data_IF_915595680539
#
_entry.id   IF_915595680539
#
_cell.length_a   1.000
_cell.length_b   1.000
_cell.length_c   1.000
_cell.angle_alpha   90.00
_cell.angle_beta   90.00
_cell.angle_gamma   90.00
#
_symmetry.space_group_name_H-M   'P 1'
#
loop_
_entity.id
_entity.type
_entity.pdbx_description
1 polymer ?
#
# COMPACT_ATOMS: atom_id res chain seq x y z
N UNK A 1 -1.49 0.40 -21.97
CA UNK A 1 -2.27 1.93 -22.45
C UNK A 1 -2.48 1.84 -23.59
N UNK A 2 -3.43 1.67 -23.68
CA UNK A 2 -4.75 2.11 -25.58
C UNK A 2 -3.71 2.79 -25.91
N UNK A 3 -3.45 2.21 -27.23
CA UNK A 3 -2.06 3.45 -27.96
C UNK A 3 -2.89 4.03 -29.07
N UNK A 4 -4.15 4.12 -28.71
CA UNK A 4 -5.07 5.21 -29.88
C UNK A 4 -5.17 6.55 -29.55
N UNK A 5 -4.45 7.24 -30.28
CA UNK A 5 -4.26 8.84 -29.54
C UNK A 5 -5.55 9.32 -28.84
N UNK A 6 -6.61 8.96 -29.00
CA UNK A 6 -8.30 9.57 -28.98
C UNK A 6 -8.20 9.20 -27.15
N UNK A 7 -7.59 8.39 -26.74
CA UNK A 7 -7.54 7.29 -25.15
C UNK A 7 -6.89 7.76 -24.54
N UNK A 8 -5.76 8.11 -24.58
CA UNK A 8 -4.77 8.89 -23.50
C UNK A 8 -5.35 9.25 -22.37
N UNK A 9 -5.94 10.71 -22.51
CA UNK A 9 -6.31 10.68 -21.26
C UNK A 9 -7.20 10.11 -20.06
N UNK A 10 -8.28 9.13 -20.90
CA UNK A 10 -9.38 7.98 -20.37
C UNK A 10 -7.80 7.10 -19.43
N UNK A 11 -7.13 6.88 -20.29
CA UNK A 11 -6.08 5.62 -19.69
C UNK A 11 -5.08 6.22 -18.63
N UNK A 12 -4.93 7.33 -18.20
CA UNK A 12 -4.53 8.27 -17.12
C UNK A 12 -5.13 8.09 -16.24
N UNK A 13 -6.24 8.75 -16.31
CA UNK A 13 -7.24 8.75 -15.19
C UNK A 13 -7.30 7.22 -14.46
N UNK A 14 -8.10 6.49 -15.73
CA UNK A 14 -7.95 4.91 -15.04
C UNK A 14 -6.91 4.66 -14.45
N UNK A 15 -5.42 4.49 -14.47
CA UNK A 15 -4.55 4.33 -14.30
C UNK A 15 -4.54 5.21 -12.65
N UNK A 16 -4.85 6.11 -12.61
CA UNK A 16 -4.67 7.10 -11.42
C UNK A 16 -5.75 6.59 -10.60
N UNK A 17 -7.41 6.12 -10.77
CA UNK A 17 -8.11 5.46 -9.64
C UNK A 17 -7.48 3.71 -9.30
N UNK A 18 -6.81 3.07 -10.29
CA UNK A 18 -6.45 1.67 -9.80
C UNK A 18 -4.88 1.32 -9.18
N UNK A 19 -4.30 2.95 -9.04
CA UNK A 19 -3.28 2.57 -8.05
C UNK A 19 -3.66 3.00 -6.91
N UNK A 20 -4.48 4.29 -6.67
CA UNK A 20 -5.39 4.03 -5.61
C UNK A 20 -6.48 3.03 -5.18
N UNK A 21 -6.47 2.34 -5.90
CA UNK A 21 -7.70 0.84 -5.25
C UNK A 21 -6.40 -0.02 -5.14
N UNK A 22 -5.47 -0.23 -5.35
CA UNK A 22 -4.06 -0.77 -5.44
C UNK A 22 -3.58 -0.70 -3.90
N UNK A 23 -3.44 0.71 -3.69
CA UNK A 23 -3.06 1.30 -2.08
C UNK A 23 -4.06 1.21 -0.95
N UNK A 24 -5.15 1.26 -1.70
CA UNK A 24 -6.43 1.26 -0.23
C UNK A 24 -6.28 -0.64 0.09
N UNK A 25 -6.19 -1.24 -0.94
CA UNK A 25 -5.75 -3.02 -1.05
C UNK A 25 -4.61 -3.55 0.20
N UNK A 26 -3.85 -2.55 -0.44
CA UNK A 26 -2.34 -2.71 0.45
C UNK A 26 -2.92 -2.64 1.68
N UNK A 27 -3.12 -1.11 2.17
CA UNK A 27 -3.68 -0.46 3.18
C UNK A 27 -4.30 -2.09 4.31
N UNK A 28 -5.63 -2.10 3.46
CA UNK A 28 -5.89 -2.75 4.06
C UNK A 28 -5.77 -3.97 4.75
N UNK A 29 -5.13 -4.89 3.90
CA UNK A 29 -4.72 -6.05 3.81
C UNK A 29 -3.50 -6.11 5.04
N UNK A 30 -2.75 -4.91 5.03
CA UNK A 30 -1.77 -4.79 6.22
C UNK A 30 -2.42 -4.55 7.31
N UNK A 31 -3.40 -3.67 7.24
CA UNK A 31 -4.39 -3.24 8.52
C UNK A 31 -4.92 -4.79 9.25
N UNK A 32 -5.23 -5.49 8.10
CA UNK A 32 -6.11 -7.03 8.57
C UNK A 32 -4.72 -7.96 9.29
N UNK A 33 -3.80 -8.05 8.24
CA UNK A 33 -2.06 -8.62 9.01
C UNK A 33 -1.45 -8.05 10.73
N UNK A 34 -1.66 -7.09 10.55
CA UNK A 34 -1.43 -6.27 11.93
C UNK A 34 -2.59 -6.57 12.68
N UNK A 35 -3.40 -6.65 12.40
CA UNK A 35 -4.82 -7.22 13.66
C UNK A 35 -4.66 -8.27 13.72
N UNK A 36 -4.83 -9.18 12.86
CA UNK A 36 -4.60 -11.09 13.12
C UNK A 36 -3.48 -11.57 13.52
N UNK A 37 -1.88 -10.59 13.35
CA UNK A 37 -0.78 -11.15 14.45
C UNK A 37 -0.84 -10.55 15.76
N UNK A 38 -1.73 -9.62 15.88
CA UNK A 38 -1.76 -9.24 17.74
C UNK A 38 -2.47 -10.16 18.14
N UNK A 39 -3.98 -10.35 17.00
CA UNK A 39 -4.87 -11.72 17.96
C UNK A 39 -4.30 -12.70 18.31
N UNK A 40 -3.66 -13.28 17.52
CA UNK A 40 -2.90 -14.19 17.54
C UNK A 40 -2.14 -14.43 18.47
N UNK A 41 -0.94 -13.48 18.79
CA UNK A 41 -0.24 -13.40 19.71
C UNK A 41 -0.89 -12.99 21.28
N UNK A 42 -1.74 -12.61 21.35
CA UNK A 42 -2.49 -12.54 22.37
C UNK A 42 -3.05 -13.35 22.98
N UNK A 43 -4.20 -14.32 22.18
CA UNK A 43 -4.81 -15.67 22.78
C UNK A 43 -3.40 -16.52 23.42
N UNK A 44 -2.37 -16.44 22.27
CA UNK A 44 -1.08 -17.55 22.17
C UNK A 44 -0.45 -17.40 23.79
N UNK A 45 -0.27 -15.73 23.63
CA UNK A 45 0.07 -15.62 25.43
C UNK A 45 -1.12 -15.74 26.54
N UNK A 46 -2.05 -15.91 26.22
CA UNK A 46 -3.27 -16.19 27.68
C UNK A 46 -2.85 -18.09 27.55
N UNK A 47 -2.95 -18.33 26.91
CA UNK A 47 -2.77 -20.23 25.99
C UNK A 47 -1.68 -20.30 27.00
N UNK A 48 -0.02 -20.11 26.67
CA UNK A 48 0.67 -20.16 27.46
C UNK A 48 0.73 -20.03 28.51
N UNK A 49 0.69 -19.34 28.99
CA UNK A 49 0.13 -18.67 30.90
C UNK A 49 -0.82 -19.56 31.44
N UNK A 50 -1.52 -19.99 30.84
CA UNK A 50 -2.28 -21.16 31.18
C UNK A 50 -1.95 -22.41 31.05
N UNK A 51 -1.49 -22.77 30.63
CA UNK A 51 -0.48 -24.43 29.76
C UNK A 51 0.51 -24.31 31.04
N UNK A 52 1.50 -23.60 31.40
CA UNK A 52 2.43 -23.54 32.30
C UNK A 52 1.68 -23.36 33.41
N UNK A 53 0.87 -22.76 34.30
CA UNK A 53 0.04 -22.90 35.70
C UNK A 53 -0.59 -24.50 35.82
N UNK A 54 -1.13 -24.74 34.54
CA UNK A 54 -1.67 -26.26 34.48
C UNK A 54 -0.48 -27.56 34.91
N UNK A 55 0.50 -27.65 33.75
CA UNK A 55 2.07 -28.40 33.81
C UNK A 55 2.14 -28.16 35.24
N UNK A 56 2.22 -26.84 35.81
CA UNK A 56 3.31 -26.54 37.16
C UNK A 56 2.39 -27.47 37.95
N UNK A 57 1.01 -27.15 38.38
CA UNK A 57 0.62 -28.44 38.87
C UNK A 57 0.59 -29.80 38.90
N UNK A 58 0.39 -30.22 37.42
CA UNK A 58 0.82 -31.62 37.52
C UNK A 58 2.04 -32.04 37.57
N UNK A 59 3.27 -31.15 37.30
CA UNK A 59 4.54 -32.02 38.04
C UNK A 59 4.77 -31.57 39.30
N UNK A 60 4.07 -30.96 39.93
CA UNK A 60 4.46 -30.70 41.22
C UNK A 60 3.50 -31.63 42.62
N UNK A 61 3.03 -32.42 41.87
CA UNK A 61 2.95 -33.88 42.47
C UNK A 61 3.36 -35.24 42.70
N UNK A 62 2.88 -35.82 43.54
CA UNK A 62 4.25 -37.13 43.72
C UNK A 62 2.95 -38.01 43.21
N UNK A 63 3.94 -39.45 42.32
CA UNK A 63 3.31 -40.32 41.81
C UNK A 63 2.38 -41.45 42.22
N UNK A 64 2.68 -41.19 43.47
CA UNK A 64 1.61 -42.30 44.58
C UNK A 64 0.67 -41.53 44.67
N UNK A 65 -1.02 -41.63 44.90
CA UNK A 65 -2.28 -41.26 44.54
C UNK A 65 -2.13 -40.85 46.01
N UNK A 66 -2.08 -41.28 47.30
CA UNK A 66 -1.75 -41.52 48.83
C UNK A 66 -1.14 -39.94 49.58
N UNK A 67 -0.52 -39.54 48.74
CA UNK A 67 0.40 -38.61 49.57
C UNK A 67 1.21 -37.32 48.46
N UNK A 68 0.64 -36.33 48.28
CA UNK A 68 1.08 -35.45 47.71
C UNK A 68 0.36 -34.73 46.00
N UNK A 69 -1.11 -35.09 46.08
CA UNK A 69 -1.15 -34.52 44.64
C UNK A 69 -1.85 -33.43 44.52
N UNK A 70 -1.92 -32.49 43.77
CA UNK A 70 -1.99 -31.03 43.04
C UNK A 70 -3.07 -31.02 41.77
N UNK A 71 -3.19 -32.13 41.33
CA UNK A 71 -4.81 -32.05 40.09
C UNK A 71 -5.57 -33.47 40.69
N UNK A 72 -7.05 -33.07 41.03
CA UNK A 72 -7.62 -34.18 41.28
C UNK A 72 -8.85 -34.37 40.26
N UNK A 73 -9.35 -35.96 40.03
CA UNK A 73 -10.66 -36.31 38.89
C UNK A 73 -11.74 -35.64 40.05
N UNK A 74 -11.45 -35.74 41.03
CA UNK A 74 -12.94 -35.56 42.19
C UNK A 74 -12.25 -34.63 42.63
N UNK A 75 -13.58 -33.40 43.27
CA UNK A 75 -13.49 -33.22 44.83
C UNK A 75 -13.19 -34.27 45.81
N UNK A 76 -13.05 -35.44 45.88
CA UNK A 76 -12.52 -36.32 47.40
C UNK A 76 -10.66 -36.05 46.90
N UNK A 77 -10.23 -36.30 48.18
CA UNK A 77 -9.53 -36.47 48.48
C UNK A 77 -8.39 -37.55 47.62
N UNK A 78 -7.17 -37.17 47.29
CA UNK A 78 -6.16 -38.95 47.10
C UNK A 78 -6.57 -39.26 44.97
N UNK A 79 -7.64 -38.86 44.85
CA UNK A 79 -8.43 -38.95 43.69
C UNK A 79 -7.25 -38.30 42.20
N UNK A 80 -6.07 -39.27 41.59
CA UNK A 80 -5.86 -38.60 40.71
C UNK A 80 -6.13 -37.86 39.63
N UNK A 81 -6.00 -37.04 39.09
CA UNK A 81 -6.66 -36.43 37.97
C UNK A 81 -6.20 -37.73 36.68
N UNK A 82 -7.34 -38.06 35.48
CA UNK A 82 -7.13 -38.72 34.92
C UNK A 82 -6.00 -37.54 33.36
N UNK A 83 -5.83 -38.59 32.73
CA UNK A 83 -4.06 -37.69 32.15
C UNK A 83 -4.82 -36.68 30.65
N UNK A 84 -6.45 -37.22 30.64
CA UNK A 84 -7.22 -36.51 29.35
C UNK A 84 -7.36 -35.20 30.08
N UNK A 85 -7.29 -34.79 31.57
CA UNK A 85 -7.52 -33.07 32.13
C UNK A 85 -6.39 -32.40 31.46
N UNK A 86 -5.30 -32.99 31.26
CA UNK A 86 -3.99 -31.63 30.93
C UNK A 86 -3.72 -32.39 29.14
N UNK A 87 -4.45 -32.95 28.31
CA UNK A 87 -4.07 -33.14 27.44
C UNK A 87 -3.70 -31.93 25.98
N UNK A 88 -4.65 -30.91 26.93
CA UNK A 88 -4.49 -29.71 26.24
C UNK A 88 -3.27 -28.78 26.12
N UNK A 89 -3.28 -29.06 27.34
CA UNK A 89 -1.76 -28.09 27.60
C UNK A 89 -0.62 -29.12 27.84
N UNK A 90 0.19 -28.78 26.11
CA UNK A 90 0.83 -29.41 25.37
C UNK A 90 2.09 -28.49 25.05
N UNK A 91 3.06 -29.16 24.35
CA UNK A 91 4.05 -28.10 23.46
C UNK A 91 3.19 -28.77 21.96
N UNK A 92 2.72 -27.46 21.75
CA UNK A 92 2.14 -27.52 19.95
C UNK A 92 2.89 -26.87 19.00
N UNK A 93 3.04 -27.50 17.98
CA UNK A 93 4.44 -26.50 16.90
C UNK A 93 2.85 -26.14 16.09
N UNK A 94 2.62 -25.10 16.79
CA UNK A 94 2.18 -24.18 15.58
C UNK A 94 1.92 -23.56 14.23
N UNK A 95 3.32 -24.08 13.64
CA UNK A 95 3.58 -24.41 12.35
C UNK A 95 2.57 -25.48 11.24
N UNK A 96 2.35 -26.15 11.86
CA UNK A 96 1.65 -27.84 11.59
C UNK A 96 -0.43 -27.51 11.62
N UNK A 97 -0.43 -26.69 12.76
CA UNK A 97 -1.81 -26.33 12.97
C UNK A 97 -2.63 -25.78 12.03
N UNK A 98 -3.94 -25.76 11.60
CA UNK A 98 -4.88 -25.65 10.58
C UNK A 98 -5.12 -24.10 11.35
N UNK A 99 -5.71 -23.75 10.57
CA UNK A 99 -6.52 -21.93 10.54
C UNK A 99 -7.38 -22.62 11.37
N UNK A 100 -8.41 -21.59 12.77
CA UNK A 100 -9.38 -22.04 13.68
C UNK A 100 -9.65 -20.70 13.41
N UNK A 101 -11.12 -20.78 13.15
CA UNK A 101 -12.49 -19.75 13.09
C UNK A 101 -13.17 -19.84 14.23
N UNK A 102 -12.56 -20.31 15.33
CA UNK A 102 -13.29 -19.39 16.81
C UNK A 102 -13.00 -18.57 17.13
N UNK A 103 -14.30 -17.82 17.94
CA UNK A 103 -14.23 -16.42 18.30
C UNK A 103 -14.19 -16.72 19.82
N UNK A 104 -13.28 -16.29 20.05
CA UNK A 104 -12.57 -16.86 21.65
C UNK A 104 -13.11 -16.05 22.67
N UNK A 105 -14.09 -14.79 22.67
CA UNK A 105 -14.52 -13.98 23.10
C UNK A 105 -15.79 -14.50 24.01
N UNK A 106 -16.70 -14.85 23.61
CA UNK A 106 -17.16 -15.66 23.97
C UNK A 106 -17.10 -17.27 24.81
N UNK A 107 -15.90 -18.33 24.14
CA UNK A 107 -15.56 -19.23 25.08
C UNK A 107 -14.86 -18.55 26.35
N UNK A 108 -13.92 -17.12 26.53
CA UNK A 108 -13.15 -17.08 27.70
C UNK A 108 -14.12 -16.17 28.37
N UNK A 109 -15.44 -15.73 28.44
CA UNK A 109 -16.69 -14.85 29.38
C UNK A 109 -17.32 -16.28 29.81
N UNK A 110 -17.26 -17.47 28.72
CA UNK A 110 -18.38 -18.53 29.63
C UNK A 110 -17.73 -19.41 30.41
N UNK A 111 -16.15 -19.40 30.42
CA UNK A 111 -15.29 -20.25 31.05
C UNK A 111 -14.65 -19.52 32.34
N UNK A 112 -14.31 -18.32 32.28
CA UNK A 112 -13.49 -17.91 33.07
C UNK A 112 -14.79 -16.58 33.80
N UNK A 113 -15.46 -17.28 34.48
CA UNK A 113 -16.37 -16.90 35.42
C UNK A 113 -16.68 -16.72 36.92
N UNK A 114 -16.82 -15.89 37.77
CA UNK A 114 -16.94 -16.19 39.35
C UNK A 114 -18.08 -17.57 40.07
N UNK A 115 -18.73 -17.99 38.95
CA UNK A 115 -19.45 -18.90 39.13
C UNK A 115 -18.61 -20.03 38.87
N UNK A 116 -17.34 -20.13 38.00
CA UNK A 116 -17.07 -21.45 38.06
C UNK A 116 -15.72 -21.57 39.08
N UNK A 117 -16.12 -22.80 39.18
CA UNK A 117 -15.72 -23.67 40.49
C UNK A 117 -14.15 -24.11 40.30
N UNK A 118 -13.49 -24.02 41.29
CA UNK A 118 -12.14 -23.95 41.76
C UNK A 118 -11.95 -24.64 43.03
N UNK A 119 -12.71 -25.67 43.10
CA UNK A 119 -12.51 -26.66 44.35
C UNK A 119 -11.42 -27.99 44.64
N UNK A 120 -10.33 -27.55 45.60
CA UNK A 120 -10.00 -28.22 45.96
C UNK A 120 -10.13 -29.99 46.70
N UNK A 121 -9.72 -30.80 46.89
CA UNK A 121 -10.04 -31.81 48.04
C UNK A 121 -9.83 -31.45 49.17
N UNK A 122 -10.33 -32.08 50.07
CA UNK A 122 -10.07 -31.84 51.76
C UNK A 122 -9.19 -32.29 52.16
N UNK A 123 -7.75 -32.27 52.63
CA UNK A 123 -6.46 -32.83 53.15
C UNK A 123 -5.71 -32.21 52.46
N UNK A 124 -5.30 -30.58 51.78
CA UNK A 124 -4.15 -30.01 51.42
C UNK A 124 -3.01 -30.58 50.73
N UNK A 125 -3.78 -31.56 49.99
CA UNK A 125 -2.12 -32.48 49.41
C UNK A 125 -1.17 -31.92 48.25
N UNK A 126 -1.47 -30.41 47.84
CA UNK A 126 -0.80 -30.32 47.06
C UNK A 126 0.17 -28.89 47.98
N UNK A 127 1.05 -28.90 47.48
CA UNK A 127 2.25 -28.30 48.64
C UNK A 127 1.77 -26.38 47.84
N UNK A 128 1.70 -26.75 46.36
CA UNK A 128 1.09 -25.35 45.61
C UNK A 128 0.18 -24.54 45.84
N UNK A 129 -0.62 -25.36 47.27
CA UNK A 129 -2.04 -24.87 47.52
C UNK A 129 -1.94 -24.80 48.98
N UNK A 130 -0.51 -25.25 49.92
CA UNK A 130 0.05 -24.48 51.16
C UNK A 130 -0.36 -23.26 51.40
N UNK A 131 -0.06 -22.87 52.98
CA UNK A 131 -0.43 -21.70 53.13
C UNK A 131 0.37 -20.77 52.58
N UNK A 132 0.10 -19.97 52.03
CA UNK A 132 1.19 -18.68 51.68
C UNK A 132 2.35 -18.22 52.71
N UNK A 133 1.80 -17.84 53.83
CA UNK A 133 2.39 -17.34 54.90
C UNK A 133 3.39 -18.31 55.46
N UNK A 134 3.34 -19.66 55.79
CA UNK A 134 4.23 -20.70 56.20
C UNK A 134 5.00 -21.33 55.18
N UNK A 135 4.20 -22.06 54.25
CA UNK A 135 5.15 -22.18 53.15
C UNK A 135 5.62 -21.87 52.15
N UNK A 136 5.63 -20.58 51.72
CA UNK A 136 6.61 -19.81 50.88
C UNK A 136 6.86 -18.68 51.29
N UNK A 137 6.47 -18.43 52.83
CA UNK A 137 7.20 -17.58 53.64
C UNK A 137 7.39 -16.08 53.40
N UNK A 138 5.89 -15.72 52.97
CA UNK A 138 5.67 -14.30 52.49
C UNK A 138 5.14 -13.41 53.79
N UNK A 139 5.16 -11.85 53.67
CA UNK A 139 4.92 -11.13 55.24
C UNK A 139 3.58 -11.54 55.07
N UNK A 140 2.97 -11.05 54.15
CA UNK A 140 1.40 -11.21 54.14
C UNK A 140 0.95 -11.57 52.62
N UNK A 141 -0.40 -11.49 52.62
CA UNK A 141 -1.66 -11.55 51.52
C UNK A 141 -1.98 -13.09 50.61
N UNK A 142 -2.19 -12.82 49.77
CA UNK A 142 -2.78 -14.27 49.22
C UNK A 142 -1.36 -14.22 47.47
N UNK A 143 -1.06 -15.69 47.43
CA UNK A 143 -0.64 -15.68 46.24
C UNK A 143 -1.42 -15.83 45.21
N UNK A 144 -1.09 -14.99 44.16
CA UNK A 144 -1.81 -14.48 42.56
C UNK A 144 -1.10 -15.66 41.22
N UNK A 145 -2.18 -16.16 41.04
CA UNK A 145 -2.14 -16.68 39.84
C UNK A 145 -2.87 -16.50 38.43
N UNK A 146 -2.33 -16.47 37.31
CA UNK A 146 -2.86 -15.92 36.41
C UNK A 146 -3.81 -14.36 35.99
N UNK A 147 -2.76 -13.72 36.69
CA UNK A 147 -3.36 -12.24 37.11
C UNK A 147 -4.54 -12.02 38.01
N UNK A 148 -4.30 -12.95 39.03
CA UNK A 148 -5.17 -13.22 40.17
C UNK A 148 -6.92 -13.62 39.50
N UNK A 149 -6.81 -14.31 38.42
CA UNK A 149 -7.78 -15.29 38.25
C UNK A 149 -7.88 -16.37 39.45
N UNK A 150 -6.93 -16.68 39.48
CA UNK A 150 -6.79 -17.83 40.68
C UNK A 150 -5.78 -16.97 41.86
N UNK A 151 -6.13 -17.52 43.13
CA UNK A 151 -5.80 -16.68 44.46
C UNK A 151 -5.59 -18.20 45.61
N UNK A 152 -4.09 -18.59 45.61
CA UNK A 152 -4.34 -19.04 47.08
C UNK A 152 -3.99 -18.38 48.15
N UNK A 153 -4.60 -18.96 49.03
CA UNK A 153 -4.80 -18.03 50.25
C UNK A 153 -3.72 -17.87 51.26
N UNK A 154 -3.78 -17.03 52.30
CA UNK A 154 -2.80 -17.13 53.20
C UNK A 154 -2.73 -17.59 54.26
N UNK A 155 -3.68 -18.01 54.38
CA UNK A 155 -3.96 -19.86 55.14
C UNK A 155 -3.91 -21.14 54.80
N UNK A 156 -4.12 -21.04 53.29
CA UNK A 156 -3.66 -22.28 52.42
C UNK A 156 -5.10 -22.51 51.97
N UNK A 157 -4.99 -23.41 50.68
CA UNK A 157 -6.50 -23.49 49.81
C UNK A 157 -6.44 -22.54 49.13
N UNK A 158 -7.45 -22.69 48.13
CA UNK A 158 -7.75 -21.50 47.66
C UNK A 158 -8.94 -20.22 48.43
N UNK A 159 -8.52 -18.86 47.84
CA UNK A 159 -8.94 -17.94 48.82
C UNK A 159 -10.36 -18.03 48.38
N UNK A 160 -11.30 -18.67 46.82
CA UNK A 160 -12.86 -18.89 47.15
C UNK A 160 -12.42 -20.06 46.36
N UNK A 161 -13.79 -20.94 46.73
CA UNK A 161 -14.48 -22.10 45.64
C UNK A 161 -14.31 -21.63 44.44
N UNK A 162 -14.43 -20.70 43.67
CA UNK A 162 -14.24 -20.20 42.34
C UNK A 162 -13.51 -19.64 41.96
N UNK A 163 -13.18 -19.01 40.63
CA UNK A 163 -12.27 -18.46 39.91
C UNK A 163 -12.48 -16.89 40.87
N UNK A 164 -11.50 -16.13 40.93
CA UNK A 164 -11.53 -14.94 41.49
C UNK A 164 -12.05 -13.59 40.53
N UNK A 165 -11.74 -13.47 39.93
CA UNK A 165 -12.09 -12.49 38.69
C UNK A 165 -12.33 -12.99 37.13
N UNK A 166 -13.52 -12.24 36.66
CA UNK A 166 -13.98 -12.64 35.69
C UNK A 166 -13.25 -12.53 33.99
N UNK A 167 -12.91 -13.06 33.17
CA UNK A 167 -12.19 -12.80 31.22
C UNK A 167 -11.98 -11.00 31.32
N UNK A 168 -12.68 -10.60 31.70
CA UNK A 168 -13.00 -8.79 31.30
C UNK A 168 -12.40 -8.60 32.71
N UNK A 169 -11.90 -8.61 33.68
CA UNK A 169 -11.31 -8.31 35.14
C UNK A 169 -9.75 -8.39 34.95
N UNK A 170 -9.43 -9.60 34.32
CA UNK A 170 -8.07 -10.10 34.04
C UNK A 170 -7.22 -9.69 33.19
N UNK A 171 -5.95 -9.08 32.95
CA UNK A 171 -5.36 -8.65 32.44
C UNK A 171 -4.90 -9.52 31.05
N UNK A 172 -4.26 -10.56 31.24
CA UNK A 172 -4.06 -11.86 30.01
C UNK A 172 -5.28 -11.93 29.55
N UNK A 173 -6.48 -12.20 30.04
CA UNK A 173 -8.12 -12.25 28.89
C UNK A 173 -8.64 -11.20 29.01
N UNK A 174 -8.68 -9.96 29.26
CA UNK A 174 -9.91 -8.85 29.08
C UNK A 174 -9.36 -8.72 27.75
N UNK A 175 -8.05 -8.49 26.66
CA UNK A 175 -8.20 -8.23 25.59
C UNK A 175 -9.29 -9.00 24.70
N UNK A 176 -9.26 -10.24 25.26
CA UNK A 176 -9.71 -11.37 24.30
C UNK A 176 -11.30 -11.12 24.77
N UNK A 177 -11.90 -10.91 26.02
CA UNK A 177 -13.41 -10.72 26.39
C UNK A 177 -13.83 -9.62 26.01
N UNK A 178 -12.88 -8.69 25.72
CA UNK A 178 -13.40 -6.92 25.04
C UNK A 178 -14.18 -7.10 24.23
N UNK A 179 -13.25 -7.82 22.66
CA UNK A 179 -12.97 -6.75 21.73
C UNK A 179 -12.87 -7.92 20.59
N UNK A 180 -12.57 -9.39 20.83
CA UNK A 180 -12.46 -10.61 19.85
C UNK A 180 -13.05 -10.77 18.75
N UNK A 181 -14.21 -10.65 19.70
CA UNK A 181 -16.00 -10.97 18.62
C UNK A 181 -15.81 -9.66 17.46
N UNK A 182 -15.21 -8.51 17.40
CA UNK A 182 -15.17 -7.35 16.61
C UNK A 182 -14.00 -7.74 16.23
N UNK A 183 -12.77 -8.30 16.43
CA UNK A 183 -11.70 -8.78 15.65
C UNK A 183 -11.89 -9.86 15.03
N UNK A 184 -12.84 -10.69 15.43
CA UNK A 184 -13.02 -12.01 14.27
C UNK A 184 -13.53 -11.28 13.40
N UNK A 185 -14.87 -10.90 13.31
CA UNK A 185 -15.88 -10.67 12.20
C UNK A 185 -14.60 -9.39 11.50
N UNK A 186 -13.90 -8.47 11.78
CA UNK A 186 -13.00 -7.85 11.32
C UNK A 186 -12.32 -8.58 9.97
N UNK A 187 -11.71 -10.01 10.42
CA UNK A 187 -10.47 -10.77 9.96
C UNK A 187 -11.34 -11.35 9.15
N UNK A 188 -12.54 -12.40 9.95
CA UNK A 188 -13.15 -12.80 8.46
C UNK A 188 -14.44 -12.82 7.53
N UNK A 189 -14.27 -11.31 7.86
CA UNK A 189 -14.87 -10.08 6.87
C UNK A 189 -14.37 -10.61 5.60
N UNK A 190 -15.27 -11.01 4.20
CA UNK A 190 -15.04 -11.06 3.17
C UNK A 190 -13.87 -10.16 2.19
N UNK A 191 -13.27 -9.99 1.57
CA UNK A 191 -12.85 -8.80 1.21
C UNK A 191 -13.47 -8.42 0.34
N UNK A 192 -14.65 -7.47 0.29
CA UNK A 192 -15.44 -6.33 -0.39
C UNK A 192 -14.49 -6.08 -1.85
N UNK A 193 -13.40 -6.34 -1.53
CA UNK A 193 -12.72 -5.60 -3.04
C UNK A 193 -12.30 -6.80 -3.60
N UNK A 194 -13.54 -7.02 -4.73
CA UNK A 194 -13.24 -7.95 -5.97
C UNK A 194 -12.21 -7.62 -7.09
N UNK A 195 -11.48 -8.52 -7.26
CA UNK A 195 -10.41 -8.60 -7.97
C UNK A 195 -11.02 -7.86 -9.25
N UNK A 196 -10.42 -6.62 -9.51
CA UNK A 196 -10.97 -5.73 -10.69
C UNK A 196 -10.19 -6.30 -12.07
N UNK A 197 -10.73 -7.42 -12.58
CA UNK A 197 -10.89 -8.07 -13.71
C UNK A 197 -11.43 -7.24 -15.08
N UNK A 198 -11.39 -7.50 -16.27
CA UNK A 198 -12.06 -7.26 -17.16
C UNK A 198 -13.77 -6.57 -17.04
N UNK A 199 -14.23 -7.64 -15.96
CA UNK A 199 -15.46 -7.59 -15.63
C UNK A 199 -15.77 -6.45 -14.92
N UNK A 200 -14.78 -6.37 -14.02
CA UNK A 200 -14.96 -5.27 -12.79
C UNK A 200 -14.35 -3.98 -13.52
N UNK A 201 -13.58 -4.20 -15.00
CA UNK A 201 -13.80 -2.48 -15.48
C UNK A 201 -15.10 -2.38 -15.96
N UNK A 202 -15.12 -3.02 -16.11
CA UNK A 202 -16.69 -3.12 -17.48
C UNK A 202 -17.95 -2.12 -16.51
N UNK A 203 -18.14 -3.18 -15.18
CA UNK A 203 -18.91 -2.56 -14.06
C UNK A 203 -18.21 -0.96 -13.90
N UNK A 204 -17.16 -0.90 -13.28
CA UNK A 204 -16.60 0.47 -13.22
C UNK A 204 -17.31 1.58 -14.19
N UNK A 205 -17.03 1.09 -15.41
CA UNK A 205 -17.79 2.16 -16.21
C UNK A 205 -18.95 2.09 -16.77
N UNK A 206 -19.92 1.83 -15.78
CA UNK A 206 -21.55 1.97 -16.17
C UNK A 206 -21.97 3.41 -15.53
N UNK A 207 -23.15 3.91 -16.37
CA UNK A 207 -23.50 4.96 -16.07
C UNK A 207 -24.09 5.30 -14.45
N UNK A 208 -24.42 4.02 -13.91
CA UNK A 208 -25.05 4.32 -12.45
C UNK A 208 -24.02 4.14 -11.51
N UNK A 209 -22.71 3.66 -11.67
CA UNK A 209 -21.70 3.84 -11.00
C UNK A 209 -20.72 4.45 -11.27
N UNK A 210 -20.39 5.37 -12.33
CA UNK A 210 -18.95 5.99 -13.00
C UNK A 210 -18.28 7.03 -11.76
N UNK A 211 -19.78 7.57 -11.85
CA UNK A 211 -19.91 8.95 -10.89
C UNK A 211 -19.23 8.92 -9.72
N UNK A 212 -19.48 8.42 -9.03
CA UNK A 212 -19.49 7.63 -7.73
C UNK A 212 -17.81 7.33 -7.84
N UNK A 213 -17.63 5.87 -9.02
CA UNK A 213 -15.99 5.77 -8.81
C UNK A 213 -15.10 6.66 -8.86
N UNK A 214 -15.52 7.59 -10.11
CA UNK A 214 -13.89 8.28 -10.54
C UNK A 214 -14.38 9.84 -9.62
N UNK A 215 -14.93 9.73 -8.78
CA UNK A 215 -15.24 10.82 -8.67
C UNK A 215 -13.94 11.77 -7.87
N UNK A 216 -13.17 10.88 -7.28
CA UNK A 216 -12.18 11.58 -6.17
C UNK A 216 -10.84 12.12 -7.50
N UNK A 217 -10.75 10.47 -8.08
CA UNK A 217 -9.62 10.69 -8.87
C UNK A 217 -10.10 11.74 -10.64
N UNK A 218 -10.91 11.98 -10.84
CA UNK A 218 -11.06 13.19 -11.93
C UNK A 218 -11.23 14.50 -11.16
N UNK A 219 -11.77 14.61 -10.40
CA UNK A 219 -11.49 16.42 -9.09
C UNK A 219 -10.69 16.14 -9.00
N UNK A 220 -9.62 15.39 -8.73
CA UNK A 220 -7.62 15.30 -8.46
C UNK A 220 -6.76 15.55 -9.58
N UNK A 221 -7.34 14.78 -10.44
CA UNK A 221 -6.59 14.76 -12.11
C UNK A 221 -7.04 16.71 -13.01
N UNK A 222 -8.35 16.82 -12.83
CA UNK A 222 -8.77 17.86 -13.37
C UNK A 222 -8.27 19.17 -12.02
N UNK A 223 -8.11 18.48 -10.81
CA UNK A 223 -7.95 20.37 -9.65
C UNK A 223 -9.15 21.18 -9.89
N UNK A 224 -10.06 20.41 -9.88
CA UNK A 224 -11.32 21.29 -9.64
C UNK A 224 -11.45 22.21 -8.44
N UNK A 225 -11.37 23.32 -8.54
CA UNK A 225 -11.64 24.10 -6.73
C UNK A 225 -12.98 25.26 -7.23
N UNK A 226 -14.07 24.35 -6.70
CA UNK A 226 -14.50 23.27 -5.87
C UNK A 226 -14.56 22.63 -6.26
N UNK A 227 -14.78 21.54 -5.37
CA UNK A 227 -14.35 19.56 -6.25
C UNK A 227 -15.90 19.66 -6.48
N UNK A 228 -16.33 19.24 -7.96
CA UNK A 228 -17.66 18.47 -8.23
C UNK A 228 -18.23 17.38 -7.91
N UNK A 229 -19.30 17.69 -7.54
CA UNK A 229 -20.42 16.76 -7.03
C UNK A 229 -20.19 15.47 -8.04
N UNK A 230 -21.04 14.32 -7.39
CA UNK A 230 -21.08 13.24 -7.87
C UNK A 230 -22.01 13.18 -9.60
N UNK A 231 -22.89 13.88 -9.67
CA UNK A 231 -23.65 14.08 -10.71
C UNK A 231 -23.02 14.74 -11.37
N UNK A 232 -22.12 15.84 -11.54
CA UNK A 232 -21.08 16.69 -12.64
C UNK A 232 -20.43 15.49 -13.15
N UNK A 233 -19.30 14.45 -12.22
CA UNK A 233 -18.47 14.13 -12.65
C UNK A 233 -18.91 12.89 -13.49
N UNK A 234 -20.62 12.15 -13.19
CA UNK A 234 -21.01 11.25 -13.71
C UNK A 234 -21.22 11.85 -15.49
N UNK A 235 -21.79 13.07 -15.52
CA UNK A 235 -21.70 14.04 -16.82
C UNK A 235 -20.31 14.04 -17.67
N UNK A 236 -19.57 14.43 -16.86
CA UNK A 236 -17.87 14.50 -17.49
C UNK A 236 -17.20 12.82 -17.51
N UNK A 237 -17.70 12.31 -16.83
CA UNK A 237 -16.73 10.60 -16.87
C UNK A 237 -18.03 10.22 -18.39
N UNK A 238 -19.52 10.20 -18.72
CA UNK A 238 -19.92 9.64 -19.58
C UNK A 238 -19.45 10.27 -21.06
N UNK A 239 -19.08 11.69 -20.92
CA UNK A 239 -18.30 11.86 -22.23
C UNK A 239 -16.71 11.92 -22.56
N UNK A 240 -16.12 11.49 -21.72
CA UNK A 240 -14.89 11.01 -21.12
C UNK A 240 -14.77 9.57 -21.87
N UNK A 241 -15.34 8.74 -21.07
CA UNK A 241 -14.99 7.02 -21.52
C UNK A 241 -15.97 7.08 -22.95
N UNK A 242 -17.23 7.25 -23.12
CA UNK A 242 -18.32 7.32 -24.09
C UNK A 242 -18.89 6.47 -23.65
N UNK A 243 -19.36 6.72 -22.93
CA UNK A 243 -20.36 5.83 -21.96
C UNK A 243 -22.20 5.70 -22.85
N UNK A 244 -22.18 4.99 -23.33
CA UNK A 244 -23.78 4.67 -23.86
C UNK A 244 -24.70 4.67 -22.85
N UNK A 245 -25.57 5.11 -22.87
CA UNK A 245 -27.29 5.10 -21.83
C UNK A 245 -27.85 3.69 -21.90
N UNK A 246 -27.39 3.00 -22.34
CA UNK A 246 -28.36 1.43 -22.59
C UNK A 246 -27.46 0.71 -21.63
N UNK A 247 -25.95 1.14 -21.45
CA UNK A 247 -25.09 0.40 -19.76
C UNK A 247 -24.38 -0.62 -20.77
N UNK A 248 -24.32 -0.61 -22.15
CA UNK A 248 -23.45 -1.08 -23.25
C UNK A 248 -22.18 -0.78 -23.07
N UNK A 249 -20.82 -1.52 -23.51
CA UNK A 249 -19.49 -1.15 -23.16
C UNK A 249 -19.39 0.35 -23.72
N UNK A 250 -18.89 1.01 -23.37
CA UNK A 250 -17.92 2.22 -23.08
C UNK A 250 -16.56 2.46 -24.40
N UNK A 251 -17.15 3.18 -25.21
CA UNK A 251 -16.23 3.51 -26.24
C UNK A 251 -14.62 3.22 -25.84
N UNK A 252 -14.18 3.62 -24.60
CA UNK A 252 -12.33 3.19 -23.80
C UNK A 252 -12.67 1.33 -23.63
N UNK A 253 -13.87 0.86 -23.29
CA UNK A 253 -13.41 -0.31 -23.28
C UNK A 253 -13.65 -1.30 -24.18
N UNK A 254 -14.44 -0.89 -25.83
CA UNK A 254 -14.23 -1.38 -26.68
C UNK A 254 -13.04 -1.23 -27.42
N UNK A 255 -12.43 -0.25 -27.38
CA UNK A 255 -10.73 0.33 -27.65
C UNK A 255 -9.97 -0.23 -26.99
N UNK A 256 -10.05 -0.53 -25.79
CA UNK A 256 -9.18 -1.58 -24.76
C UNK A 256 -9.03 -2.76 -25.23
N UNK A 257 -10.39 -3.44 -24.97
CA UNK A 257 -10.63 -4.55 -26.02
C UNK A 257 -10.28 -5.38 -27.18
N UNK A 258 -10.32 -4.16 -28.03
CA UNK A 258 -9.31 -4.54 -29.65
C UNK A 258 -7.91 -3.77 -29.55
N UNK A 259 -7.37 -3.40 -28.80
CA UNK A 259 -6.38 -3.09 -28.36
C UNK A 259 -5.04 -4.12 -28.81
N UNK A 260 -4.17 -4.26 -29.50
CA UNK A 260 -3.22 -5.61 -29.43
C UNK A 260 -1.52 -5.44 -29.80
N UNK A 261 -1.36 -5.88 -28.98
CA UNK A 261 0.08 -5.81 -28.98
C UNK A 261 1.34 -6.95 -29.94
N UNK A 262 2.25 -6.08 -29.89
CA UNK A 262 2.97 -7.18 -31.09
C UNK A 262 3.89 -7.65 -29.93
N UNK A 263 4.09 -8.86 -29.79
CA UNK A 263 5.33 -9.66 -28.60
C UNK A 263 5.86 -10.52 -29.39
N UNK A 264 7.35 -9.82 -29.22
CA UNK A 264 8.25 -11.10 -29.63
C UNK A 264 7.93 -12.20 -29.00
N UNK A 265 8.05 -13.70 -29.06
CA UNK A 265 8.33 -14.27 -28.41
C UNK A 265 9.21 -14.82 -29.11
N UNK A 266 10.36 -16.41 -28.74
CA UNK A 266 11.64 -16.65 -28.65
C UNK A 266 11.00 -17.07 -30.28
N UNK A 267 11.30 -16.73 -31.47
CA UNK A 267 11.00 -17.11 -32.82
C UNK A 267 10.06 -16.05 -33.47
N UNK A 268 9.47 -15.95 -32.85
CA UNK A 268 7.70 -15.37 -34.03
C UNK A 268 7.81 -13.61 -32.75
N UNK A 269 7.03 -12.87 -33.77
CA UNK A 269 6.53 -11.68 -33.58
C UNK A 269 4.88 -12.04 -33.43
N UNK A 270 3.80 -12.36 -32.58
CA UNK A 270 2.59 -12.61 -32.56
C UNK A 270 1.76 -11.11 -31.82
N UNK A 271 0.39 -11.14 -32.34
CA UNK A 271 -0.25 -10.01 -32.04
C UNK A 271 -1.27 -10.48 -30.65
N UNK A 272 -1.21 -10.33 -29.68
CA UNK A 272 -1.79 -10.55 -28.63
C UNK A 272 -2.65 -8.86 -28.52
N UNK A 273 -3.97 -9.89 -27.72
CA UNK A 273 -4.83 -8.74 -27.11
C UNK A 273 -4.14 -8.11 -26.30
N UNK A 274 -3.75 -6.75 -25.64
CA UNK A 274 -3.11 -6.19 -24.54
C UNK A 274 -3.68 -6.76 -23.15
N UNK A 275 -4.70 -6.81 -22.99
CA UNK A 275 -5.77 -7.51 -22.06
C UNK A 275 -4.93 -8.45 -21.30
N UNK A 276 -5.19 -9.52 -22.59
CA UNK A 276 -4.59 -10.59 -22.20
C UNK A 276 -3.31 -11.05 -21.67
N UNK A 277 -2.04 -9.67 -21.79
CA UNK A 277 -0.76 -10.28 -21.50
C UNK A 277 -0.51 -10.33 -19.61
N UNK A 278 0.42 -10.81 -19.58
CA UNK A 278 0.61 -10.92 -18.14
C UNK A 278 1.49 -9.71 -17.56
N UNK A 279 1.42 -9.78 -16.35
CA UNK A 279 2.11 -8.49 -15.41
C UNK A 279 3.73 -8.34 -16.24
N UNK A 280 4.44 -9.18 -16.44
CA UNK A 280 5.88 -9.23 -17.16
C UNK A 280 5.96 -8.91 -18.61
N UNK A 281 4.92 -9.46 -19.13
CA UNK A 281 4.64 -8.90 -20.82
C UNK A 281 4.22 -7.49 -20.47
N UNK A 282 3.31 -6.63 -20.04
CA UNK A 282 2.72 -5.39 -19.63
C UNK A 282 4.21 -4.51 -19.15
N UNK A 283 4.82 -5.14 -18.42
CA UNK A 283 5.80 -4.24 -17.76
C UNK A 283 7.04 -4.19 -18.95
N UNK A 284 7.71 -4.90 -19.59
CA UNK A 284 8.56 -5.16 -20.92
C UNK A 284 7.91 -4.33 -21.76
N UNK A 285 6.95 -4.00 -22.25
CA UNK A 285 6.37 -3.32 -23.32
C UNK A 285 6.28 -1.75 -22.74
N UNK A 286 6.09 -1.65 -21.49
CA UNK A 286 6.00 -0.26 -20.76
C UNK A 286 7.53 0.14 -20.86
N UNK A 287 8.36 -0.73 -20.65
CA UNK A 287 10.06 -0.14 -20.85
C UNK A 287 10.26 -0.08 -21.97
N UNK A 288 10.08 -0.95 -23.04
CA UNK A 288 10.58 -0.16 -24.73
C UNK A 288 9.57 0.61 -24.85
N UNK A 289 8.27 1.16 -24.46
CA UNK A 289 7.89 1.76 -25.13
C UNK A 289 8.66 3.88 -24.54
N UNK A 290 9.18 3.91 -23.33
CA UNK A 290 9.86 4.33 -22.51
C UNK A 290 11.09 4.66 -22.97
N UNK A 291 11.51 3.34 -23.58
CA UNK A 291 13.31 3.09 -24.07
C UNK A 291 12.81 3.96 -25.63
N UNK A 292 11.94 4.17 -26.77
CA UNK A 292 11.80 4.62 -27.59
C UNK A 292 11.12 5.72 -27.04
N UNK A 293 10.75 6.18 -26.57
CA UNK A 293 10.80 7.78 -25.96
C UNK A 293 11.77 8.64 -25.87
N UNK A 294 12.63 8.08 -24.93
CA UNK A 294 13.63 8.35 -24.59
C UNK A 294 14.31 8.35 -25.75
N UNK A 295 14.64 7.70 -26.73
CA UNK A 295 15.76 7.38 -27.94
C UNK A 295 14.89 8.44 -28.98
N UNK A 296 13.62 8.93 -29.02
CA UNK A 296 12.93 9.98 -29.55
C UNK A 296 13.30 11.31 -29.25
N UNK A 297 13.22 11.68 -27.56
CA UNK A 297 13.73 12.24 -26.74
C UNK A 297 15.31 12.87 -27.24
N UNK A 298 16.05 11.81 -27.50
CA UNK A 298 17.57 12.36 -27.96
C UNK A 298 17.78 12.22 -28.97
N UNK A 299 16.70 12.16 -29.57
CA UNK A 299 16.87 12.82 -31.65
C UNK A 299 15.77 13.30 -31.90
N UNK A 300 15.53 14.20 -31.35
CA UNK A 300 14.75 15.40 -31.12
C UNK A 300 14.60 16.29 -29.83
N UNK A 301 15.65 16.42 -28.93
CA UNK A 301 16.47 17.47 -28.39
C UNK A 301 16.32 18.71 -29.89
N UNK A 302 16.10 19.46 -29.39
CA UNK A 302 16.40 20.54 -30.51
C UNK A 302 17.63 20.98 -29.44
N UNK A 303 19.15 21.26 -30.03
CA UNK A 303 20.41 21.89 -29.16
C UNK A 303 19.37 23.09 -28.81
N UNK A 304 19.37 23.01 -27.06
CA UNK A 304 18.83 24.00 -26.55
C UNK A 304 19.73 25.01 -25.76
N UNK A 305 21.24 24.19 -26.58
CA UNK A 305 22.62 25.46 -26.79
C UNK A 305 21.97 26.17 -28.00
N UNK A 306 21.58 27.58 -27.19
CA UNK A 306 21.30 28.40 -28.67
C UNK A 306 23.07 29.21 -28.41
N UNK A 307 23.82 28.48 -28.93
CA UNK A 307 25.26 29.36 -29.21
C UNK A 307 25.47 28.10 -30.53
N UNK A 308 25.31 29.16 -31.29
CA UNK A 308 25.98 28.93 -33.19
C UNK A 308 27.41 28.66 -33.14
N UNK A 309 27.93 27.15 -33.05
CA UNK A 309 29.09 26.98 -33.34
C UNK A 309 29.99 27.93 -34.66
N UNK A 310 30.58 28.15 -34.28
CA UNK A 310 31.28 28.83 -34.56
C UNK A 310 31.63 28.63 -36.42
N UNK A 311 31.18 27.30 -36.50
CA UNK A 311 31.72 26.30 -38.14
C UNK A 311 30.15 26.39 -39.33
N UNK A 312 29.70 26.26 -38.17
CA UNK A 312 27.88 26.57 -38.69
C UNK A 312 27.61 27.53 -39.84
N UNK A 313 26.77 27.16 -40.96
CA UNK A 313 26.71 28.06 -42.31
C UNK A 313 25.86 28.66 -42.38
N UNK A 314 24.98 28.94 -40.93
CA UNK A 314 24.61 30.09 -40.03
C UNK A 314 25.13 30.91 -39.60
N UNK A 315 26.22 30.71 -39.36
CA UNK A 315 27.05 31.50 -38.63
C UNK A 315 28.19 32.20 -39.71
N UNK A 316 28.86 31.72 -40.84
CA UNK A 316 29.35 31.91 -41.76
C UNK A 316 28.31 33.17 -42.49
N UNK A 317 26.93 32.81 -42.59
CA UNK A 317 26.27 34.02 -43.46
C UNK A 317 26.14 35.26 -42.52
N UNK A 318 25.44 34.86 -40.88
CA UNK A 318 25.47 36.29 -40.35
C UNK A 318 27.12 36.57 -40.33
N UNK A 319 28.38 36.13 -40.07
CA UNK A 319 29.51 36.85 -39.81
C UNK A 319 30.15 37.44 -41.46
N UNK A 320 29.15 36.86 -42.70
CA UNK A 320 29.63 37.63 -43.47
C UNK A 320 28.89 39.19 -43.74
N UNK A 321 27.77 38.72 -43.17
CA UNK A 321 26.10 39.78 -42.97
C UNK A 321 27.42 41.25 -42.21
N UNK A 322 27.42 41.33 -41.07
CA UNK A 322 28.05 41.86 -39.99
C UNK A 322 29.84 41.93 -41.38
N UNK A 323 30.51 41.13 -41.46
CA UNK A 323 31.90 41.93 -42.13
C UNK A 323 31.78 42.90 -43.37
N UNK A 324 30.29 43.07 -43.66
CA UNK A 324 29.91 44.26 -45.01
C UNK A 324 29.66 45.30 -44.29
N UNK A 325 29.57 45.59 -42.89
CA UNK A 325 29.56 46.77 -42.35
C UNK A 325 30.96 47.48 -41.83
N UNK A 326 31.36 48.27 -42.17
CA UNK A 326 32.84 49.41 -42.01
C UNK A 326 32.73 50.20 -41.24
N UNK A 327 31.57 50.69 -40.96
CA UNK A 327 31.23 51.85 -40.38
C UNK A 327 30.93 51.10 -38.69
N UNK A 328 31.12 51.61 -37.35
CA UNK A 328 31.12 51.42 -35.92
C UNK A 328 29.64 51.50 -35.75
N UNK A 329 28.58 52.90 -35.80
CA UNK A 329 27.80 52.99 -35.66
C UNK A 329 26.78 52.26 -36.34
N UNK A 330 26.96 51.86 -38.11
CA UNK A 330 25.91 51.06 -38.72
C UNK A 330 26.18 49.41 -37.77
N UNK A 331 27.36 49.36 -37.77
CA UNK A 331 27.78 47.94 -36.99
C UNK A 331 27.15 47.80 -35.99
N UNK A 332 27.08 48.75 -34.78
CA UNK A 332 26.34 48.81 -33.59
C UNK A 332 24.58 48.79 -33.59
N UNK A 333 24.07 49.44 -34.87
CA UNK A 333 22.89 49.56 -34.85
C UNK A 333 22.37 48.25 -35.37
N UNK A 334 22.81 47.26 -35.97
CA UNK A 334 22.68 45.99 -36.68
C UNK A 334 22.78 44.94 -35.08
N UNK A 335 20.91 44.66 -35.02
CA UNK A 335 20.55 43.54 -34.01
C UNK A 335 21.73 42.39 -33.88
N UNK A 336 22.33 42.04 -34.95
CA UNK A 336 23.06 40.71 -34.64
C UNK A 336 24.39 41.05 -34.41
N UNK A 337 25.25 42.33 -34.72
CA UNK A 337 26.48 42.41 -34.99
C UNK A 337 26.91 43.35 -33.86
N UNK A 338 28.40 43.53 -33.80
CA UNK A 338 29.05 44.38 -33.04
C UNK A 338 30.37 44.89 -33.01
N UNK A 339 30.46 45.93 -33.35
CA UNK A 339 32.15 46.23 -33.51
C UNK A 339 32.90 46.44 -32.46
N UNK A 340 34.39 45.59 -33.24
CA UNK A 340 35.19 44.74 -32.08
C UNK A 340 36.07 46.47 -31.95
N UNK A 341 36.43 46.45 -30.94
CA UNK A 341 37.15 48.27 -30.31
C UNK A 341 37.91 47.63 -29.58
N UNK A 342 38.70 46.07 -29.52
CA UNK A 342 39.84 45.81 -28.47
C UNK A 342 40.69 45.57 -29.22
N UNK A 343 40.45 45.86 -31.31
CA UNK A 343 41.83 45.79 -31.67
C UNK A 343 42.68 46.56 -32.31
N UNK A 344 43.61 46.41 -32.90
CA UNK A 344 43.90 48.12 -33.69
C UNK A 344 43.78 48.31 -34.23
N UNK A 345 43.21 49.63 -34.87
CA UNK A 345 42.97 50.08 -36.02
C UNK A 345 42.67 49.73 -37.17
N UNK A 346 43.39 49.15 -38.03
CA UNK A 346 43.96 48.38 -39.02
C UNK A 346 42.95 46.91 -39.38
N UNK A 347 42.55 46.49 -37.96
CA UNK A 347 42.35 45.49 -37.38
C UNK A 347 40.61 45.54 -36.85
N UNK A 348 40.39 46.14 -36.89
CA UNK A 348 38.69 46.94 -36.42
C UNK A 348 37.87 46.53 -37.21
N UNK A 349 36.79 45.58 -36.84
CA UNK A 349 35.34 45.48 -37.88
C UNK A 349 34.44 44.47 -36.91
N UNK A 350 33.92 44.62 -37.86
CA UNK A 350 32.29 44.06 -37.63
C UNK A 350 32.08 43.12 -37.79
N UNK A 351 31.58 41.85 -36.41
CA UNK A 351 31.63 41.16 -36.23
C UNK A 351 30.11 40.77 -35.71
N UNK A 352 29.57 38.87 -36.06
CA UNK A 352 28.46 38.52 -35.44
C UNK A 352 28.91 38.46 -33.90
N UNK A 353 27.69 39.04 -32.95
CA UNK A 353 27.41 38.87 -31.83
C UNK A 353 26.34 38.28 -31.05
N UNK A 354 26.62 36.72 -30.95
CA UNK A 354 25.87 35.89 -30.79
C UNK A 354 24.87 35.95 -29.30
N UNK A 355 25.61 37.05 -28.39
CA UNK A 355 24.70 37.29 -26.82
C UNK A 355 23.83 38.72 -27.74
N UNK A 356 24.16 39.06 -28.27
CA UNK A 356 23.34 40.73 -28.97
C UNK A 356 22.15 40.04 -29.74
N UNK A 357 22.75 38.98 -30.68
CA UNK A 357 21.37 38.52 -31.41
C UNK A 357 20.63 37.67 -30.98
N UNK A 358 20.36 36.68 -29.66
CA UNK A 358 19.25 36.20 -28.44
C UNK A 358 18.90 36.89 -27.71
N UNK A 359 19.58 38.63 -27.34
CA UNK A 359 18.96 39.07 -26.50
C UNK A 359 17.89 40.37 -27.23
N UNK A 360 17.99 40.53 -28.73
CA UNK A 360 16.98 40.75 -29.59
C UNK A 360 16.23 40.17 -30.01
N UNK A 361 15.84 38.71 -29.65
CA UNK A 361 14.82 38.26 -30.34
C UNK A 361 14.88 38.12 -31.35
N UNK A 362 16.07 37.65 -32.52
CA UNK A 362 15.77 37.44 -33.84
C UNK A 362 15.91 36.41 -33.77
N UNK A 363 15.23 35.25 -34.70
CA UNK A 363 15.35 33.67 -35.05
C UNK A 363 16.56 33.68 -35.75
N UNK A 364 17.49 32.59 -35.73
CA UNK A 364 18.14 32.55 -36.84
C UNK A 364 17.55 32.06 -37.38
N UNK A 365 17.10 31.92 -38.60
CA UNK A 365 16.49 31.60 -40.05
C UNK A 365 17.11 30.46 -40.29
N UNK A 366 16.10 29.46 -39.66
CA UNK A 366 16.27 28.03 -39.97
C UNK A 366 15.82 27.97 -41.41
N UNK A 367 16.80 27.14 -42.60
CA UNK A 367 16.50 26.93 -43.74
C UNK A 367 15.30 26.02 -43.86
N UNK A 368 14.10 26.13 -44.01
CA UNK A 368 13.01 25.51 -44.46
C UNK A 368 12.96 24.95 -45.87
N UNK A 369 13.30 23.46 -45.60
CA UNK A 369 12.95 23.21 -47.47
C UNK A 369 11.26 22.44 -46.99
N UNK A 370 10.68 23.02 -48.14
CA UNK A 370 8.90 22.66 -48.12
C UNK A 370 8.25 21.26 -47.64
N UNK A 371 7.08 22.24 -46.88
CA UNK A 371 6.11 21.26 -46.66
C UNK A 371 5.05 22.31 -45.54
N UNK A 372 3.72 22.47 -46.06
CA UNK A 372 2.75 23.77 -45.51
C UNK A 372 2.19 23.20 -44.29
N UNK A 373 1.59 23.81 -43.33
CA UNK A 373 0.18 23.87 -42.44
C UNK A 373 0.77 23.89 -40.81
N UNK A 374 1.40 24.82 -40.00
CA UNK A 374 0.98 25.85 -38.89
C UNK A 374 0.86 24.88 -37.73
N UNK A 375 1.51 25.65 -36.66
CA UNK A 375 1.35 25.72 -35.54
C UNK A 375 1.19 24.66 -34.33
N UNK A 376 2.41 24.72 -33.38
CA UNK A 376 2.73 24.46 -32.18
C UNK A 376 3.83 25.81 -31.76
N UNK A 377 3.50 26.98 -31.28
CA UNK A 377 3.53 27.54 -30.87
C UNK A 377 3.78 26.74 -29.26
N UNK A 378 5.44 26.56 -29.28
CA UNK A 378 6.06 26.11 -27.93
C UNK A 378 7.54 26.39 -27.57
N UNK A 379 7.62 27.36 -26.98
CA UNK A 379 9.01 27.79 -25.70
C UNK A 379 8.50 28.38 -24.76
N UNK A 380 8.18 28.20 -23.49
CA UNK A 380 7.62 28.41 -22.61
C UNK A 380 8.18 30.05 -21.96
N UNK A 381 7.04 30.68 -21.84
CA UNK A 381 7.52 31.87 -21.24
C UNK A 381 7.37 31.44 -19.96
N UNK A 382 8.98 32.04 -19.29
CA UNK A 382 9.20 32.08 -18.18
C UNK A 382 9.33 33.98 -17.50
N UNK A 383 8.50 33.75 -16.61
CA UNK A 383 8.47 35.26 -15.82
C UNK A 383 8.76 36.61 -16.12
N UNK A 384 8.15 37.41 -15.40
CA UNK A 384 8.05 38.95 -15.76
C UNK A 384 6.94 39.35 -14.97
#
# INVERSE_FOLDING_TARGET
AVKSPGWATQALILTAYLRSEADRHLTELTSKMTTAVKAAGQVSYASGRIDEVILLFKNAQHRTPSSGLCLSQTKQANSAAAETVTAGCKSTDLTKELADETDFEEEAKQVFTQSTELTGGTNGNCALTAAVLTAYKKDSGNMLLLDGLIEIASAGGFATDNIKKTAAATDIFKPIASSYTATHNYLSAADTTGRLDAEGLEKLLKPEAVGRNLKDTINSFYQYKPAKEENDIKKIATELFKIPADGSDSGFIKALKADKELFPTLGTAEQQLTMQLDYQQLAREQEKALQNLNQKANKKGPDCSNELSEGSEAYKKAEETCNKLTEAAACNANPICSYNTTESEENKKCKFDAKKATSNGVPVAQTQTGGTESTTEKCFEKKG
#
